data_IF_693069138347
#
_entry.id   IF_693069138347
#
_cell.length_a   1.000
_cell.length_b   1.000
_cell.length_c   1.000
_cell.angle_alpha   90.00
_cell.angle_beta   90.00
_cell.angle_gamma   90.00
#
_symmetry.space_group_name_H-M   'P 1'
#
loop_
_entity.id
_entity.type
_entity.pdbx_description
1 polymer ?
#
# COMPACT_ATOMS: atom_id res chain seq x y z
N UNK A 1 -7.65 -11.58 -18.78
CA UNK A 1 -7.59 -10.97 -17.61
C UNK A 1 -7.45 -11.55 -16.30
N UNK A 2 -8.10 -12.77 -15.94
CA UNK A 2 -7.65 -13.14 -14.67
C UNK A 2 -6.33 -13.77 -14.37
N UNK A 3 -5.66 -13.84 -15.05
CA UNK A 3 -4.23 -14.44 -14.92
C UNK A 3 -3.23 -13.11 -13.90
N UNK A 4 -3.61 -12.04 -15.24
CA UNK A 4 -2.85 -10.79 -14.35
C UNK A 4 -3.31 -10.34 -13.05
N UNK A 5 -4.67 -10.78 -12.49
CA UNK A 5 -4.75 -10.21 -11.28
C UNK A 5 -4.51 -11.17 -10.17
N UNK A 6 -4.11 -12.52 -10.47
CA UNK A 6 -3.71 -13.54 -9.67
C UNK A 6 -2.15 -13.24 -9.37
N UNK A 7 -1.79 -13.39 -10.37
CA UNK A 7 0.16 -12.01 -10.68
C UNK A 7 0.28 -11.09 -9.30
N UNK A 8 -0.51 -9.82 -9.87
CA UNK A 8 -0.33 -9.15 -8.94
C UNK A 8 -0.56 -9.01 -7.46
N UNK A 9 -1.35 -10.14 -7.00
CA UNK A 9 -1.23 -10.31 -5.72
C UNK A 9 0.12 -10.81 -4.86
N UNK A 10 0.95 -11.75 -5.82
CA UNK A 10 1.79 -12.05 -5.09
C UNK A 10 3.26 -11.31 -5.64
N UNK A 11 3.50 -10.68 -7.30
CA UNK A 11 4.52 -9.96 -7.52
C UNK A 11 4.63 -8.96 -6.55
N UNK A 12 6.09 -7.94 -6.02
CA UNK A 12 6.07 -7.01 -5.45
C UNK A 12 5.66 -5.34 -5.90
N UNK A 13 5.26 -4.60 -5.15
CA UNK A 13 5.08 -3.23 -5.66
C UNK A 13 6.45 -2.94 -6.33
N UNK A 14 6.06 -2.22 -7.74
CA UNK A 14 6.94 -1.51 -8.32
C UNK A 14 7.68 -0.44 -7.78
N UNK A 15 8.66 0.04 -8.17
CA UNK A 15 9.34 1.50 -7.63
C UNK A 15 8.57 2.32 -8.04
N UNK A 16 7.71 2.53 -9.31
CA UNK A 16 7.33 3.71 -9.42
C UNK A 16 5.60 3.62 -8.48
N UNK A 17 5.26 2.52 -8.04
CA UNK A 17 4.00 2.69 -7.01
C UNK A 17 4.28 3.04 -5.74
N UNK A 18 6.07 2.22 -5.27
CA UNK A 18 6.41 2.96 -3.99
C UNK A 18 6.68 4.31 -3.87
N UNK A 19 7.41 4.88 -4.91
CA UNK A 19 7.60 6.26 -5.20
C UNK A 19 6.44 7.04 -4.79
N UNK A 20 5.26 6.77 -5.49
CA UNK A 20 3.96 7.46 -5.44
C UNK A 20 3.20 7.62 -4.04
N UNK A 21 3.41 6.17 -3.59
CA UNK A 21 2.90 5.90 -2.07
C UNK A 21 3.97 6.65 -1.16
N UNK A 22 4.96 6.80 -1.07
CA UNK A 22 5.52 7.62 -0.52
C UNK A 22 5.34 9.27 -0.46
N UNK A 23 5.05 10.13 -1.51
CA UNK A 23 4.14 11.37 -1.78
C UNK A 23 3.55 11.51 -1.67
N UNK A 24 2.37 10.43 -1.13
CA UNK A 24 1.07 10.33 -0.78
C UNK A 24 0.95 10.41 0.81
N UNK A 25 1.67 9.46 1.39
CA UNK A 25 2.12 9.63 2.52
C UNK A 25 2.67 10.48 3.04
N UNK A 26 3.15 11.35 2.76
CA UNK A 26 3.76 12.57 3.45
C UNK A 26 2.61 13.99 3.47
N UNK A 27 1.63 13.66 2.38
CA UNK A 27 0.72 14.64 2.19
C UNK A 27 -0.98 14.11 2.70
N UNK A 28 -0.35 12.80 3.81
CA UNK A 28 -1.99 12.20 4.07
C UNK A 28 -1.52 12.04 6.05
N UNK A 29 -2.65 12.56 6.50
CA UNK A 29 -2.39 12.53 8.26
C UNK A 29 -2.10 11.16 8.21
N UNK A 30 -0.86 10.47 9.35
CA UNK A 30 -0.48 9.46 9.90
C UNK A 30 -1.66 8.60 10.33
N UNK A 31 -2.96 8.78 10.78
CA UNK A 31 -3.67 7.91 11.39
C UNK A 31 -4.53 7.08 9.87
N UNK A 32 -4.78 8.34 9.42
CA UNK A 32 -5.31 8.16 8.16
C UNK A 32 -4.60 6.71 7.29
N UNK A 33 -3.45 7.25 6.81
CA UNK A 33 -2.10 6.04 5.94
C UNK A 33 -2.29 4.86 6.61
N UNK A 34 -2.45 4.98 8.34
CA UNK A 34 -2.29 3.62 8.83
C UNK A 34 -3.72 2.77 8.30
N UNK A 35 -4.68 3.26 8.75
CA UNK A 35 -6.19 3.08 8.29
C UNK A 35 -6.63 2.25 7.10
N UNK A 36 -5.91 2.97 6.36
CA UNK A 36 -6.18 2.24 5.22
C UNK A 36 -4.42 1.38 4.44
N UNK A 37 -3.75 1.66 5.03
CA UNK A 37 -2.59 0.70 4.82
C UNK A 37 -3.15 -0.65 5.21
N UNK A 38 -3.63 -0.58 6.68
CA UNK A 38 -4.03 -2.25 7.70
C UNK A 38 -5.64 -2.79 6.38
N UNK A 39 -6.05 -1.78 5.82
CA UNK A 39 -7.28 -2.25 4.84
C UNK A 39 -6.59 -2.64 3.64
N UNK A 40 -5.72 -2.06 3.07
CA UNK A 40 -4.92 -2.74 1.49
C UNK A 40 -4.39 -3.76 2.10
N UNK A 41 -3.86 -3.91 3.01
CA UNK A 41 -3.36 -5.54 3.42
C UNK A 41 -4.10 -6.69 4.02
N UNK A 42 -5.55 -6.12 4.65
CA UNK A 42 -6.49 -6.93 5.09
C UNK A 42 -6.25 -8.60 4.01
N UNK A 43 -6.33 -9.64 3.91
CA UNK A 43 -6.72 -11.11 3.71
C UNK A 43 -4.90 -11.38 2.91
N UNK A 44 -3.67 -10.89 3.46
CA UNK A 44 -2.37 -11.47 2.54
C UNK A 44 -1.72 -11.09 4.33
N UNK A 45 -0.81 -11.65 3.94
CA UNK A 45 0.21 -12.13 4.52
C UNK A 45 1.40 -11.35 5.15
N UNK A 46 0.94 -9.70 5.02
CA UNK A 46 1.64 -8.57 5.26
C UNK A 46 0.92 -8.04 6.50
N UNK A 47 1.93 -7.71 7.38
CA UNK A 47 1.18 -7.20 8.67
C UNK A 47 1.37 -5.78 8.31
N UNK A 48 0.36 -5.26 9.21
CA UNK A 48 -0.32 -3.43 9.36
C UNK A 48 0.99 -2.59 9.35
N UNK A 49 1.12 -1.44 9.05
CA UNK A 49 2.32 -0.42 9.72
C UNK A 49 2.43 -1.02 10.68
N UNK A 50 3.80 -1.17 11.62
CA UNK A 50 4.21 -0.93 13.13
C UNK A 50 4.24 0.37 13.50
N UNK A 51 4.09 0.85 14.48
CA UNK A 51 4.33 2.36 15.51
C UNK A 51 5.83 2.92 14.98
N UNK A 52 6.87 2.13 15.17
CA UNK A 52 8.33 2.56 14.88
C UNK A 52 8.48 2.57 13.38
N UNK A 53 7.41 1.69 12.71
CA UNK A 53 8.29 1.21 11.44
C UNK A 53 7.93 2.61 10.22
N UNK A 54 8.82 2.70 9.27
CA UNK A 54 8.98 3.95 8.51
C UNK A 54 7.64 3.88 7.47
N UNK A 55 6.99 4.54 7.09
CA UNK A 55 6.01 4.56 5.66
C UNK A 55 7.12 3.88 4.58
N UNK A 56 8.57 4.32 4.33
CA UNK A 56 9.42 3.55 3.31
C UNK A 56 9.36 2.51 3.61
N UNK A 57 9.36 1.97 4.40
CA UNK A 57 9.71 0.77 4.30
C UNK A 57 8.29 0.04 4.62
N UNK A 58 7.25 0.22 5.13
CA UNK A 58 5.67 -0.72 5.11
C UNK A 58 5.69 -0.30 3.66
N UNK A 59 5.53 0.57 2.84
CA UNK A 59 5.26 0.48 1.63
C UNK A 59 6.05 -0.45 0.82
N UNK A 60 7.43 -0.97 0.57
CA UNK A 60 8.24 -1.77 0.27
C UNK A 60 7.83 -3.39 0.35
N UNK A 61 7.15 -3.24 1.47
CA UNK A 61 6.72 -5.03 1.89
C UNK A 61 4.90 -5.18 1.05
N UNK A 62 4.44 -3.88 0.36
CA UNK A 62 3.64 -4.20 -0.61
C UNK A 62 3.28 -5.48 -1.40
N UNK A 63 2.89 -5.72 -2.31
CA UNK A 63 2.25 -6.40 -3.66
C UNK A 63 1.82 -5.06 -4.50
N UNK A 64 1.79 -5.75 -5.54
CA UNK A 64 1.25 -4.37 -6.81
C UNK A 64 -0.09 -4.36 -6.66
N UNK A 65 -0.85 -4.90 -6.22
CA UNK A 65 -2.40 -5.55 -5.72
C UNK A 65 -2.54 -4.84 -4.71
N UNK A 66 -1.77 -4.85 -3.27
CA UNK A 66 -2.02 -3.94 -2.20
C UNK A 66 -1.62 -2.83 -2.51
N UNK A 67 -0.68 -2.22 -2.98
CA UNK A 67 -0.09 -0.84 -3.26
C UNK A 67 -1.03 -0.40 -4.22
N UNK A 68 -2.03 -0.81 -5.39
CA UNK A 68 -2.86 -0.70 -5.63
C UNK A 68 -3.78 -0.01 -5.39
N UNK A 69 -4.10 -0.41 -4.11
CA UNK A 69 -5.66 -0.44 -3.22
C UNK A 69 -5.28 0.78 -2.53
N UNK A 70 -4.02 0.71 -1.70
CA UNK A 70 -3.95 1.79 -1.01
C UNK A 70 -3.45 3.29 -1.76
N UNK A 71 -3.12 2.99 -2.85
CA UNK A 71 -3.19 4.20 -4.08
C UNK A 71 -4.51 4.95 -4.04
N UNK A 72 -5.30 3.73 -4.22
CA UNK A 72 -6.38 4.27 -5.01
C UNK A 72 -7.67 4.90 -3.29
N UNK A 73 -7.06 4.57 -1.98
CA UNK A 73 -8.14 5.32 -1.24
C UNK A 73 -7.46 6.46 -0.80
N UNK A 74 -6.02 6.74 -1.04
CA UNK A 74 -5.20 7.90 -0.67
C UNK A 74 -5.15 8.87 -1.98
N UNK A 75 -5.50 8.79 -2.99
CA UNK A 75 -5.83 9.64 -3.90
C UNK A 75 -7.08 9.70 -4.04
N UNK A 76 -8.15 8.95 -3.74
CA UNK A 76 -9.26 9.27 -4.07
C UNK A 76 -9.75 10.15 -2.69
N UNK A 77 -10.43 11.24 -2.64
CA UNK A 77 -11.33 11.48 -1.74
C UNK A 77 -12.37 10.80 -0.79
N UNK A 78 -11.95 10.41 0.12
CA UNK A 78 -13.25 9.94 1.41
C UNK A 78 -13.75 11.14 1.62
#
# INVERSE_FOLDING_TARGET
MRERSAAAKIEPATAKQIKYLEALAAKTDPERFDTEFAKAVKGTDINPRGEAETTGRAVRRLTRASARKLITALAGRA
#
